data_IF_113117094961
#
_entry.id   IF_113117094961
#
_cell.length_a   1.000
_cell.length_b   1.000
_cell.length_c   1.000
_cell.angle_alpha   90.00
_cell.angle_beta   90.00
_cell.angle_gamma   90.00
#
_symmetry.space_group_name_H-M   'P 1'
#
loop_
_entity.id
_entity.type
_entity.pdbx_description
1 polymer ?
#
# COMPACT_ATOMS: atom_id res chain seq x y z
N UNK A 1 15.88 11.74 35.53
CA UNK A 1 17.27 11.17 36.39
C UNK A 1 17.20 9.77 36.64
N UNK A 2 17.69 8.85 36.27
CA UNK A 2 18.03 7.43 36.31
C UNK A 2 18.50 7.23 37.66
N UNK A 3 19.27 7.95 38.80
CA UNK A 3 19.46 7.52 39.91
C UNK A 3 20.92 6.62 40.15
N UNK A 4 21.54 6.71 39.10
CA UNK A 4 22.40 5.08 38.91
C UNK A 4 23.85 5.94 39.36
N UNK A 5 24.85 5.55 39.60
CA UNK A 5 26.32 5.67 40.00
C UNK A 5 26.90 5.62 38.78
N UNK A 6 27.52 7.11 38.43
CA UNK A 6 28.59 6.50 37.10
C UNK A 6 29.53 5.69 36.93
N UNK A 7 29.63 4.87 37.91
CA UNK A 7 30.54 3.29 37.70
C UNK A 7 29.55 1.90 37.09
N UNK A 8 28.44 2.42 37.83
CA UNK A 8 27.40 1.64 37.45
C UNK A 8 27.11 1.52 36.01
N UNK A 9 26.88 2.87 35.85
CA UNK A 9 26.62 2.75 34.21
C UNK A 9 27.50 2.46 33.17
N UNK A 10 28.86 2.33 33.54
CA UNK A 10 30.31 1.95 32.78
C UNK A 10 29.96 0.88 32.54
N UNK A 11 30.15 -0.26 33.57
CA UNK A 11 30.04 -1.24 33.70
C UNK A 11 28.63 -1.88 32.25
N UNK A 12 27.36 -1.81 32.95
CA UNK A 12 26.07 -1.71 32.32
C UNK A 12 26.79 -1.29 30.60
N UNK A 13 27.09 -0.38 30.25
CA UNK A 13 27.35 -0.04 29.19
C UNK A 13 28.52 -0.69 28.06
N UNK A 14 29.74 -1.36 29.29
CA UNK A 14 30.52 -2.04 28.73
C UNK A 14 30.03 -3.70 28.19
N UNK A 15 28.99 -4.17 29.00
CA UNK A 15 28.47 -5.42 28.85
C UNK A 15 27.69 -5.04 27.59
N UNK A 16 26.67 -3.79 27.33
CA UNK A 16 25.81 -3.96 26.18
C UNK A 16 27.27 -3.70 24.93
N UNK A 17 28.09 -2.90 25.03
CA UNK A 17 29.47 -3.14 23.62
C UNK A 17 29.39 -4.23 23.25
N UNK A 18 30.24 -5.24 24.42
CA UNK A 18 30.39 -6.67 24.28
C UNK A 18 29.48 -7.47 23.92
N UNK A 19 28.09 -7.19 24.20
CA UNK A 19 26.66 -7.77 23.58
C UNK A 19 26.41 -7.47 21.99
N UNK A 20 27.23 -6.70 21.50
CA UNK A 20 27.10 -5.55 20.18
C UNK A 20 25.69 -4.58 20.31
N UNK A 21 24.89 -4.72 21.51
CA UNK A 21 23.83 -4.03 21.31
C UNK A 21 24.19 -1.89 20.62
N UNK A 22 24.88 -1.65 21.47
CA UNK A 22 25.39 -0.44 21.41
C UNK A 22 27.16 -0.53 20.72
N UNK A 23 27.93 0.60 19.94
CA UNK A 23 29.34 0.97 19.70
C UNK A 23 29.56 1.52 20.22
N UNK A 24 30.62 1.72 21.05
CA UNK A 24 31.29 3.11 21.52
C UNK A 24 32.34 3.67 20.60
N UNK A 25 31.64 5.10 20.20
CA UNK A 25 32.61 6.25 19.60
C UNK A 25 32.97 7.33 20.24
N UNK A 26 34.40 7.29 20.27
CA UNK A 26 35.30 8.45 20.34
C UNK A 26 34.76 9.43 20.53
N UNK A 27 34.89 10.33 21.43
CA UNK A 27 34.17 11.68 21.02
C UNK A 27 32.91 11.99 20.80
N UNK A 28 31.68 11.09 20.32
CA UNK A 28 30.41 10.91 20.01
C UNK A 28 29.15 10.03 21.09
N UNK A 29 30.48 9.09 22.08
CA UNK A 29 29.09 8.86 22.91
C UNK A 29 28.97 6.96 22.22
N UNK A 30 27.84 6.78 22.48
CA UNK A 30 27.27 5.49 21.99
C UNK A 30 26.43 5.28 20.90
N UNK A 31 26.07 4.41 20.01
CA UNK A 31 25.55 4.22 19.01
C UNK A 31 24.54 3.02 19.61
N UNK A 32 23.59 2.91 18.44
CA UNK A 32 22.85 1.47 18.56
C UNK A 32 24.04 0.73 17.73
N UNK A 33 24.09 -0.81 18.13
CA UNK A 33 25.91 -1.32 17.98
C UNK A 33 25.17 -2.48 16.70
N UNK A 34 26.03 -3.26 15.87
CA UNK A 34 25.59 -4.08 15.00
C UNK A 34 24.59 -5.45 15.03
N UNK A 35 24.77 -5.68 16.37
CA UNK A 35 23.89 -6.70 16.95
C UNK A 35 22.29 -6.42 17.58
N UNK A 36 22.24 -5.05 17.25
CA UNK A 36 20.90 -4.76 17.22
C UNK A 36 20.32 -4.91 15.85
N UNK A 37 19.95 -5.84 15.61
CA UNK A 37 19.36 -6.76 14.73
C UNK A 37 19.32 -6.57 13.10
N UNK A 38 19.53 -6.59 12.37
CA UNK A 38 19.03 -6.40 10.84
C UNK A 38 17.62 -6.27 10.81
N UNK A 39 16.86 -7.12 11.92
CA UNK A 39 15.50 -6.81 11.73
C UNK A 39 14.51 -5.59 12.35
N UNK A 40 15.81 -4.86 13.41
CA UNK A 40 15.29 -3.81 13.64
C UNK A 40 15.17 -2.19 12.44
N UNK A 41 16.56 -2.42 11.89
CA UNK A 41 16.74 -1.60 10.91
C UNK A 41 15.61 -1.88 9.93
N UNK A 42 15.78 -3.43 9.10
CA UNK A 42 14.49 -3.77 8.43
C UNK A 42 12.85 -3.21 8.90
N UNK A 43 12.62 -3.26 10.51
CA UNK A 43 11.31 -2.79 10.48
C UNK A 43 11.12 -0.98 10.18
N UNK A 44 12.31 -0.42 11.08
CA UNK A 44 12.54 0.99 10.68
C UNK A 44 11.97 1.55 9.70
N UNK A 45 12.92 0.73 8.24
CA UNK A 45 12.36 1.36 6.49
C UNK A 45 11.36 1.08 6.75
N UNK A 46 10.87 -0.31 7.17
CA UNK A 46 9.31 -0.19 6.86
C UNK A 46 8.25 0.51 6.90
N UNK A 47 8.25 0.75 8.52
CA UNK A 47 7.51 1.84 9.41
C UNK A 47 7.63 3.27 8.24
N UNK A 48 8.73 3.49 7.69
CA UNK A 48 9.23 5.09 7.02
C UNK A 48 8.26 5.25 5.34
N UNK A 49 9.08 3.85 4.62
CA UNK A 49 8.39 3.83 3.43
C UNK A 49 7.07 4.09 3.33
N UNK A 50 7.06 4.96 2.34
CA UNK A 50 5.91 5.56 1.78
C UNK A 50 4.82 5.34 0.89
N UNK A 51 4.28 4.67 0.62
CA UNK A 51 2.94 4.27 -0.96
C UNK A 51 3.62 5.21 -2.02
N UNK A 52 4.17 5.96 -2.22
CA UNK A 52 4.59 7.11 -3.08
C UNK A 52 5.95 6.14 -3.59
N UNK A 53 6.73 5.83 -2.86
CA UNK A 53 7.99 5.31 -3.02
C UNK A 53 7.85 4.11 -4.01
N UNK A 54 6.96 3.14 -3.83
CA UNK A 54 6.56 1.86 -4.18
C UNK A 54 5.07 1.50 -5.08
N UNK A 55 3.99 2.56 -5.47
CA UNK A 55 3.50 2.48 -6.04
C UNK A 55 3.57 1.95 -7.64
N UNK A 56 2.50 1.19 -8.35
CA UNK A 56 2.83 0.96 -9.29
C UNK A 56 1.69 2.16 -10.30
N UNK A 57 1.98 2.09 -11.38
CA UNK A 57 1.09 2.76 -12.52
C UNK A 57 -0.48 2.11 -12.58
N UNK A 58 -1.23 3.17 -12.21
CA UNK A 58 -3.02 2.86 -11.72
C UNK A 58 -3.23 1.88 -13.78
N UNK A 59 -4.47 0.58 -13.57
CA UNK A 59 -4.49 0.19 -14.81
C UNK A 59 -6.51 0.44 -14.39
N UNK A 60 -6.83 1.81 -15.47
CA UNK A 60 -7.95 2.24 -15.43
C UNK A 60 -8.76 1.60 -16.81
N UNK A 61 -10.13 1.84 -15.92
CA UNK A 61 -11.25 1.58 -16.98
C UNK A 61 -12.34 2.43 -16.43
N UNK A 62 -12.78 3.48 -17.49
CA UNK A 62 -14.13 3.99 -17.57
C UNK A 62 -15.31 3.12 -16.55
N UNK A 63 -16.63 3.58 -16.30
CA UNK A 63 -17.27 2.92 -15.55
C UNK A 63 -18.67 3.01 -16.68
N UNK A 64 -18.29 3.62 -17.93
CA UNK A 64 -19.43 3.21 -18.95
C UNK A 64 -18.72 2.30 -19.60
N UNK A 65 -17.36 1.53 -19.81
CA UNK A 65 -16.68 0.39 -20.02
C UNK A 65 -17.69 -0.54 -20.23
N UNK A 66 -17.52 -1.86 -21.11
CA UNK A 66 -18.25 -2.97 -20.48
C UNK A 66 -17.30 -3.86 -19.86
N UNK A 67 -18.37 -4.97 -19.48
CA UNK A 67 -17.34 -5.97 -18.46
C UNK A 67 -16.60 -7.19 -19.39
N UNK A 68 -17.09 -6.82 -20.85
CA UNK A 68 -16.18 -7.88 -21.56
C UNK A 68 -14.59 -7.16 -21.88
N UNK A 69 -14.67 -5.64 -22.20
CA UNK A 69 -13.34 -4.85 -22.18
C UNK A 69 -12.51 -4.56 -20.87
N UNK A 70 -13.24 -5.22 -19.51
CA UNK A 70 -12.74 -4.83 -18.20
C UNK A 70 -12.00 -6.22 -18.29
N UNK A 71 -12.71 -7.86 -18.83
CA UNK A 71 -12.02 -8.72 -18.65
C UNK A 71 -11.09 -8.80 -19.43
N UNK A 72 -10.83 -7.98 -21.16
CA UNK A 72 -9.63 -8.35 -21.92
C UNK A 72 -8.80 -7.61 -20.96
N UNK A 73 -8.91 -6.05 -20.70
CA UNK A 73 -7.74 -5.59 -19.93
C UNK A 73 -7.11 -6.25 -18.77
N UNK A 74 -7.62 -6.95 -17.71
CA UNK A 74 -7.24 -8.02 -16.68
C UNK A 74 -6.01 -8.93 -17.05
N UNK A 75 -6.52 -9.38 -18.34
CA UNK A 75 -6.11 -10.27 -19.04
C UNK A 75 -4.21 -9.85 -19.62
N UNK A 76 -4.81 -8.73 -20.58
CA UNK A 76 -3.62 -7.96 -20.99
C UNK A 76 -2.61 -7.16 -20.24
N UNK A 77 -3.01 -6.97 -19.24
CA UNK A 77 -2.08 -6.07 -18.57
C UNK A 77 -1.69 -6.76 -17.09
N UNK A 78 -2.03 -7.98 -17.54
CA UNK A 78 -2.39 -9.25 -16.51
C UNK A 78 -2.23 -8.72 -14.71
N UNK A 79 -3.27 -8.22 -14.12
CA UNK A 79 -3.66 -7.83 -12.99
C UNK A 79 -4.81 -8.01 -12.45
N UNK A 80 -4.72 -8.22 -11.14
CA UNK A 80 -6.00 -8.74 -10.26
C UNK A 80 -7.29 -7.96 -10.21
N UNK A 81 -7.37 -6.35 -10.68
CA UNK A 81 -8.13 -5.55 -10.47
C UNK A 81 -7.90 -4.60 -11.08
N UNK A 82 -8.63 -3.88 -11.62
CA UNK A 82 -9.36 -2.50 -12.25
C UNK A 82 -9.49 -1.43 -11.39
N UNK A 83 -9.10 -0.03 -12.00
CA UNK A 83 -9.57 1.39 -10.52
C UNK A 83 -10.62 1.42 -12.18
N UNK A 84 -11.89 2.16 -11.57
CA UNK A 84 -12.76 2.62 -12.42
C UNK A 84 -13.07 3.72 -12.01
N UNK A 85 -12.88 4.86 -13.22
CA UNK A 85 -13.40 6.10 -13.06
C UNK A 85 -13.91 7.03 -13.76
N UNK A 86 -14.52 7.84 -13.51
CA UNK A 86 -16.14 8.61 -14.24
C UNK A 86 -15.32 9.38 -15.52
N UNK A 87 -16.24 9.82 -16.39
CA UNK A 87 -15.60 10.22 -17.68
C UNK A 87 -14.74 12.07 -17.13
N UNK A 88 -15.00 12.54 -16.03
CA UNK A 88 -13.58 13.51 -15.45
C UNK A 88 -12.41 13.09 -15.10
N UNK A 89 -12.07 11.33 -14.68
CA UNK A 89 -11.30 11.00 -14.13
C UNK A 89 -11.28 10.59 -13.04
N UNK A 90 -11.78 10.84 -12.22
CA UNK A 90 -11.92 10.79 -10.65
C UNK A 90 -12.63 9.21 -10.55
N UNK A 91 -11.51 8.90 -9.28
CA UNK A 91 -12.22 7.44 -8.89
C UNK A 91 -13.50 7.10 -8.57
N UNK A 92 -14.20 6.25 -9.05
CA UNK A 92 -15.72 5.95 -9.10
C UNK A 92 -16.19 4.75 -8.24
N UNK A 93 -14.84 3.36 -8.54
CA UNK A 93 -14.86 2.15 -7.99
C UNK A 93 -13.69 1.26 -8.28
N UNK A 94 -13.89 0.11 -8.04
CA UNK A 94 -12.57 -1.08 -8.27
C UNK A 94 -13.62 -2.23 -8.82
N UNK A 95 -13.23 -2.96 -9.49
CA UNK A 95 -13.52 -3.56 -10.32
C UNK A 95 -12.59 -5.24 -9.86
N UNK A 96 -12.65 -6.05 -9.42
CA UNK A 96 -11.82 -7.35 -9.14
C UNK A 96 -11.93 -8.26 -10.05
N UNK A 97 -11.53 -9.44 -10.38
CA UNK A 97 -11.86 -10.94 -10.97
C UNK A 97 -12.73 -11.45 -10.43
N UNK A 98 -12.77 -11.48 -8.80
CA UNK A 98 -13.77 -12.05 -8.35
C UNK A 98 -14.89 -11.55 -8.74
N UNK A 99 -15.14 -10.59 -8.60
CA UNK A 99 -16.27 -9.68 -9.05
C UNK A 99 -16.88 -10.29 -10.13
N UNK A 100 -16.01 -10.06 -11.46
CA UNK A 100 -15.97 -10.16 -12.63
C UNK A 100 -16.91 -11.92 -12.99
N UNK A 101 -16.21 -12.53 -12.18
CA UNK A 101 -16.23 -13.90 -12.22
C UNK A 101 -17.87 -14.34 -11.67
N UNK A 102 -18.27 -14.03 -10.56
CA UNK A 102 -19.31 -13.63 -9.87
C UNK A 102 -20.58 -13.43 -10.46
N UNK A 103 -20.53 -11.97 -11.43
CA UNK A 103 -21.17 -11.50 -12.24
C UNK A 103 -21.68 -12.52 -13.60
N UNK A 104 -20.70 -12.95 -14.27
CA UNK A 104 -20.71 -13.86 -15.68
C UNK A 104 -21.24 -15.05 -15.60
N UNK A 105 -20.69 -15.28 -14.19
CA UNK A 105 -21.63 -16.97 -14.18
C UNK A 105 -23.10 -16.59 -14.18
N UNK A 106 -24.23 -17.31 -14.91
CA UNK A 106 -25.80 -17.49 -15.34
C UNK A 106 -25.93 -16.25 -15.89
N UNK A 107 -24.91 -15.40 -16.11
CA UNK A 107 -25.27 -14.19 -17.04
C UNK A 107 -25.17 -14.29 -18.67
N UNK A 108 -25.93 -14.48 -19.32
CA UNK A 108 -25.42 -14.57 -20.98
C UNK A 108 -25.15 -13.35 -21.65
N UNK A 109 -25.96 -12.22 -20.99
CA UNK A 109 -25.42 -10.99 -21.58
C UNK A 109 -24.39 -10.14 -20.47
N UNK A 110 -23.87 -10.94 -19.71
CA UNK A 110 -22.61 -10.38 -18.60
C UNK A 110 -21.90 -9.19 -19.27
N UNK A 111 -21.11 -9.71 -20.96
CA UNK A 111 -20.11 -8.88 -21.21
C UNK A 111 -20.27 -8.01 -21.97
N UNK A 112 -21.81 -7.43 -22.57
CA UNK A 112 -22.07 -5.76 -22.89
C UNK A 112 -22.48 -5.40 -21.89
N UNK A 113 -22.67 -5.65 -20.38
CA UNK A 113 -22.93 -4.85 -19.29
C UNK A 113 -21.69 -3.87 -19.18
N UNK A 114 -22.23 -2.27 -18.66
CA UNK A 114 -21.23 -1.44 -18.17
C UNK A 114 -20.60 -2.25 -16.76
N UNK A 115 -19.26 -1.32 -16.83
CA UNK A 115 -18.77 -2.02 -15.59
C UNK A 115 -18.92 -1.72 -13.96
N UNK A 116 -20.04 -0.32 -14.31
CA UNK A 116 -20.29 0.06 -13.02
C UNK A 116 -21.38 -0.39 -12.49
N UNK A 117 -22.12 -1.44 -13.04
CA UNK A 117 -22.72 -2.24 -12.61
C UNK A 117 -22.52 -3.33 -11.21
N UNK A 118 -21.18 -3.50 -11.23
CA UNK A 118 -20.18 -4.68 -10.63
C UNK A 118 -19.53 -4.20 -10.51
N UNK A 119 -18.99 -3.20 -10.20
CA UNK A 119 -17.64 -2.87 -9.27
C UNK A 119 -18.50 -2.24 -7.77
N UNK A 120 -17.18 -1.90 -7.39
CA UNK A 120 -17.15 -1.39 -5.91
C UNK A 120 -17.47 -0.33 -5.79
N UNK A 121 -18.07 0.62 -5.53
CA UNK A 121 -18.42 2.13 -5.90
C UNK A 121 -17.98 2.86 -4.71
N UNK A 122 -17.74 3.99 -5.07
CA UNK A 122 -17.53 5.06 -3.92
C UNK A 122 -18.90 5.40 -3.30
N UNK A 123 -18.66 5.52 -1.75
CA UNK A 123 -17.74 6.17 -1.04
C UNK A 123 -17.62 4.42 -0.35
N UNK A 124 -17.30 3.34 -0.91
CA UNK A 124 -17.43 2.05 -0.65
C UNK A 124 -15.61 1.43 -0.54
N UNK A 125 -15.10 2.38 -1.41
CA UNK A 125 -14.28 1.91 -2.27
C UNK A 125 -12.59 2.06 -0.73
N UNK A 126 -11.76 1.34 -0.93
CA UNK A 126 -10.93 1.26 0.19
C UNK A 126 -9.64 1.94 -0.33
N UNK A 127 -9.08 3.03 -0.51
CA UNK A 127 -8.08 3.50 -0.47
C UNK A 127 -6.89 4.48 0.19
N UNK A 128 -5.65 4.44 -0.38
CA UNK A 128 -4.83 5.41 0.43
C UNK A 128 -4.31 6.64 -0.31
N UNK A 129 -3.96 7.53 0.63
CA UNK A 129 -2.96 8.31 -0.23
C UNK A 129 -0.99 7.90 -0.76
N UNK A 130 -0.73 9.04 -1.25
CA UNK A 130 0.47 8.58 -1.66
C UNK A 130 1.65 8.69 -0.11
N UNK A 131 1.46 9.84 0.87
CA UNK A 131 2.04 9.65 1.96
C UNK A 131 1.56 8.74 3.46
N UNK A 132 0.57 7.85 2.96
CA UNK A 132 0.34 6.79 3.92
C UNK A 132 1.95 5.74 4.05
N UNK A 133 1.80 5.19 4.86
CA UNK A 133 2.94 3.91 5.01
C UNK A 133 2.35 3.09 4.30
N UNK A 134 3.63 2.22 3.84
CA UNK A 134 3.06 0.56 3.43
C UNK A 134 2.60 0.03 4.05
N UNK A 135 2.97 -0.08 5.68
CA UNK A 135 2.13 -1.00 6.71
C UNK A 135 0.58 -0.58 7.42
N UNK A 136 0.59 0.78 7.01
CA UNK A 136 -0.66 0.91 6.93
C UNK A 136 -1.76 0.45 5.57
N UNK A 137 -1.21 0.60 4.71
CA UNK A 137 -1.59 0.30 3.00
C UNK A 137 -2.12 -1.22 3.54
N UNK A 138 -0.55 -2.23 3.87
CA UNK A 138 -0.94 -3.29 4.43
C UNK A 138 -1.84 -4.02 5.13
N UNK A 139 -2.16 -3.17 6.64
CA UNK A 139 -3.43 -3.19 7.09
C UNK A 139 -4.37 -2.83 6.83
N UNK A 140 -5.06 -2.15 6.06
CA UNK A 140 -6.10 -1.93 5.47
C UNK A 140 -6.25 -3.08 4.33
N UNK A 141 -5.85 -3.55 3.05
CA UNK A 141 -5.57 -4.70 2.97
C UNK A 141 -5.88 -5.97 3.49
N UNK A 142 -5.23 -6.01 4.69
CA UNK A 142 -5.72 -7.32 5.45
C UNK A 142 -6.99 -7.37 6.34
N UNK A 143 -7.59 -5.80 6.67
CA UNK A 143 -8.87 -5.60 7.31
C UNK A 143 -10.14 -6.02 6.23
N UNK A 144 -9.51 -5.46 5.00
CA UNK A 144 -11.09 -5.20 4.40
C UNK A 144 -10.48 -6.23 3.04
N UNK A 145 -9.88 -7.24 3.15
CA UNK A 145 -9.96 -8.80 2.33
C UNK A 145 -9.41 -8.32 1.03
N UNK A 146 -9.19 -6.95 0.80
CA UNK A 146 -8.70 -6.33 -0.71
C UNK A 146 -7.40 -6.89 -0.99
N UNK A 147 -7.08 -6.99 -2.27
CA UNK A 147 -5.48 -7.30 -2.59
C UNK A 147 -4.85 -6.28 -3.56
N UNK A 148 -5.43 -5.43 -3.65
CA UNK A 148 -5.61 -3.87 -4.11
C UNK A 148 -5.83 -2.61 -3.81
N UNK A 149 -5.46 -1.88 -3.45
CA UNK A 149 -5.44 -0.47 -2.91
C UNK A 149 -5.46 0.58 -4.43
N UNK A 150 -6.45 1.53 -4.53
CA UNK A 150 -6.38 3.03 -5.44
C UNK A 150 -5.40 3.41 -4.39
N UNK A 151 -4.48 4.14 -5.34
CA UNK A 151 -3.66 5.32 -4.45
C UNK A 151 -3.86 6.93 -5.31
N UNK A 152 -4.52 7.50 -3.97
CA UNK A 152 -5.34 8.70 -4.75
C UNK A 152 -5.47 10.13 -3.81
N UNK A 153 -4.82 11.15 -4.54
CA UNK A 153 -5.21 12.65 -3.77
C UNK A 153 -6.42 12.83 -4.22
N UNK A 154 -6.65 14.30 -3.50
CA UNK A 154 -7.90 14.81 -3.46
C UNK A 154 -7.95 15.69 -5.13
N UNK A 155 -8.98 15.65 -5.46
CA UNK A 155 -9.55 16.12 -6.75
C UNK A 155 -9.53 17.62 -6.62
N UNK A 156 -8.90 18.57 -7.98
CA UNK A 156 -8.61 19.90 -8.10
C UNK A 156 -10.16 20.43 -8.80
N UNK A 157 -11.33 19.05 -9.31
CA UNK A 157 -12.55 19.69 -9.35
C UNK A 157 -13.63 19.86 -8.38
N UNK A 158 -14.16 20.90 -8.77
CA UNK A 158 -15.36 21.43 -7.88
C UNK A 158 -15.90 19.97 -7.03
N UNK A 159 -16.66 20.08 -5.93
CA UNK A 159 -17.17 18.47 -5.21
C UNK A 159 -18.84 19.20 -5.61
N UNK A 160 -19.18 18.28 -6.62
CA UNK A 160 -20.82 18.65 -6.61
C UNK A 160 -21.67 18.11 -5.46
N UNK A 161 -22.42 18.89 -4.95
CA UNK A 161 -22.77 17.86 -3.49
C UNK A 161 -22.06 17.43 -2.57
N UNK A 162 -20.91 18.11 -1.62
CA UNK A 162 -20.11 17.90 -1.03
C UNK A 162 -19.46 16.46 -0.89
N UNK A 163 -19.20 15.66 -1.88
CA UNK A 163 -18.62 14.54 -1.93
C UNK A 163 -17.33 14.85 -2.21
N UNK A 164 -16.12 14.29 -1.55
CA UNK A 164 -15.21 14.50 -2.12
C UNK A 164 -14.91 13.53 -3.09
N UNK A 165 -14.14 14.26 -4.33
CA UNK A 165 -13.83 13.67 -5.61
C UNK A 165 -12.28 13.33 -5.25
N UNK A 166 -11.84 12.41 -6.25
CA UNK A 166 -10.40 11.79 -5.53
C UNK A 166 -9.89 11.53 -7.36
N UNK A 167 -8.39 11.98 -7.43
CA UNK A 167 -8.06 11.48 -8.60
C UNK A 167 -6.90 10.79 -8.48
N UNK A 168 -6.81 9.45 -9.16
CA UNK A 168 -6.05 8.33 -9.24
C UNK A 168 -4.79 8.58 -9.14
N UNK A 169 -3.96 8.71 -8.72
CA UNK A 169 -2.51 8.45 -8.96
C UNK A 169 -1.26 7.88 -9.34
N UNK A 170 -1.88 6.27 -8.44
CA UNK A 170 -0.99 5.11 -8.68
C UNK A 170 -2.08 3.81 -7.94
N UNK A 171 -1.71 2.67 -7.95
CA UNK A 171 -1.84 1.96 -6.98
C UNK A 171 -1.08 1.00 -6.13
N UNK A 172 -1.46 0.63 -5.06
CA UNK A 172 -0.74 -0.72 -4.28
C UNK A 172 -0.99 -1.84 -4.26
N UNK A 173 -0.35 -2.91 -4.33
CA UNK A 173 -1.16 -4.65 -3.81
C UNK A 173 -0.32 -5.64 -3.16
N UNK A 174 -0.78 -6.39 -2.85
CA UNK A 174 -0.25 -7.65 -2.18
C UNK A 174 1.40 -8.07 -3.09
N UNK A 175 1.36 -8.08 -4.14
CA UNK A 175 2.48 -8.86 -5.01
C UNK A 175 3.63 -7.51 -4.72
N UNK A 176 3.20 -6.15 -4.77
CA UNK A 176 4.23 -5.33 -4.17
C UNK A 176 4.36 -5.20 -2.77
N UNK A 177 3.42 -5.63 -2.18
CA UNK A 177 4.20 -5.68 -0.58
C UNK A 177 5.14 -7.29 -0.40
N UNK A 178 4.64 -8.13 -1.19
CA UNK A 178 5.74 -9.41 -1.10
C UNK A 178 6.99 -8.77 -1.55
N UNK A 179 6.85 -7.82 -2.41
CA UNK A 179 8.17 -7.63 -3.04
C UNK A 179 9.28 -6.84 -2.30
N UNK A 180 8.41 -6.29 -1.53
CA UNK A 180 9.16 -5.03 -0.42
C UNK A 180 9.64 -5.95 0.81
N UNK A 181 9.03 -7.07 1.32
CA UNK A 181 9.62 -8.39 2.14
C UNK A 181 10.57 -8.79 1.49
N UNK A 182 10.61 -8.67 0.42
CA UNK A 182 11.93 -9.80 0.07
C UNK A 182 12.97 -8.67 -0.32
N UNK A 183 12.62 -7.57 -0.74
CA UNK A 183 14.18 -6.76 -1.27
C UNK A 183 14.59 -6.56 0.32
N UNK A 184 14.01 -5.96 1.44
CA UNK A 184 14.53 -5.79 2.75
C UNK A 184 15.17 -7.74 3.17
N UNK A 185 14.67 -8.54 3.01
CA UNK A 185 15.38 -10.15 3.34
C UNK A 185 16.49 -10.17 2.64
N UNK A 186 16.98 -9.40 1.37
CA UNK A 186 18.05 -9.78 0.44
C UNK A 186 18.75 -8.83 0.94
N UNK A 187 18.35 -7.59 1.39
CA UNK A 187 19.32 -6.45 1.39
C UNK A 187 19.88 -5.76 0.52
N UNK A 188 18.60 -4.90 -0.25
CA UNK A 188 19.05 -3.99 -1.39
C UNK A 188 18.02 -3.18 -0.79
#
# INVERSE_FOLDING_TARGET
MLGLSRPTLRSDLALLVMLGLIDAKPKVGYTPGSAMSPGLHASRKLLNTKVKEVQALPVIVKENASVGDAVVSLFMENVGSLIVVDDQGCLSGIISRKDLLKFTFGNTNAATMPVSMVMTREPNVIHVSPDESVVDAAKKMINHQVDSLPVVVPSKLEQTGGIPRWDVVGRITKTIMTKILLDMAVGH
#
